data_IF_272926142883
#
_entry.id   IF_272926142883
#
_cell.length_a   1.000
_cell.length_b   1.000
_cell.length_c   1.000
_cell.angle_alpha   90.00
_cell.angle_beta   90.00
_cell.angle_gamma   90.00
#
_symmetry.space_group_name_H-M   'P 1'
#
loop_
_entity.id
_entity.type
_entity.pdbx_description
1 polymer ?
#
# COMPACT_ATOMS: atom_id res chain seq x y z
N UNK A 1 19.44 3.81 -18.36
CA UNK A 1 18.80 4.27 -17.15
C UNK A 1 17.37 4.59 -18.31
N UNK A 2 17.63 5.26 -19.58
CA UNK A 2 16.84 5.49 -20.74
C UNK A 2 15.58 4.29 -20.46
N UNK A 3 16.33 3.09 -21.01
CA UNK A 3 15.69 2.05 -21.27
C UNK A 3 14.55 1.36 -20.21
N UNK A 4 14.40 1.11 -19.04
CA UNK A 4 14.57 1.25 -17.85
C UNK A 4 13.00 1.74 -17.34
N UNK A 5 13.64 3.09 -17.47
CA UNK A 5 12.68 4.42 -17.35
C UNK A 5 11.26 3.89 -18.61
N UNK A 6 11.83 4.44 -19.71
CA UNK A 6 10.63 3.83 -20.76
C UNK A 6 9.47 2.65 -20.48
N UNK A 7 10.48 1.19 -20.19
CA UNK A 7 9.77 0.40 -19.69
C UNK A 7 8.71 0.66 -18.45
N UNK A 8 8.91 1.58 -17.31
CA UNK A 8 7.91 1.91 -16.74
C UNK A 8 7.00 2.82 -17.13
N UNK A 9 7.38 3.87 -17.80
CA UNK A 9 6.40 4.32 -18.16
C UNK A 9 5.11 3.54 -19.38
N UNK A 10 5.83 2.79 -20.05
CA UNK A 10 4.72 1.44 -21.45
C UNK A 10 3.86 0.82 -19.88
N UNK A 11 4.78 0.22 -18.88
CA UNK A 11 4.16 -0.43 -17.42
C UNK A 11 2.66 0.16 -17.24
N UNK A 12 3.21 1.30 -17.59
CA UNK A 12 2.03 2.31 -16.19
C UNK A 12 0.92 2.97 -17.15
N UNK A 13 1.21 3.15 -18.30
CA UNK A 13 0.61 3.44 -19.70
C UNK A 13 -0.53 2.13 -19.75
N UNK A 14 -0.04 0.76 -19.78
CA UNK A 14 -0.73 -0.44 -19.85
C UNK A 14 -1.51 -0.68 -18.75
N UNK A 15 -0.74 -0.34 -17.31
CA UNK A 15 -1.65 -0.48 -16.22
C UNK A 15 -3.16 0.65 -16.45
N UNK A 16 -2.94 1.61 -16.44
CA UNK A 16 -3.89 2.57 -17.08
C UNK A 16 -5.25 1.96 -18.16
N UNK A 17 -4.44 1.97 -18.90
CA UNK A 17 -5.61 1.06 -20.33
C UNK A 17 -6.28 -0.32 -19.35
N UNK A 18 -5.86 -1.14 -18.67
CA UNK A 18 -6.19 -2.48 -18.15
C UNK A 18 -7.29 -1.80 -17.02
N UNK A 19 -7.16 -0.80 -16.07
CA UNK A 19 -7.80 -0.24 -15.35
C UNK A 19 -9.27 0.31 -16.04
N UNK A 20 -9.20 0.87 -16.74
CA UNK A 20 -10.02 1.85 -18.06
C UNK A 20 -10.92 0.21 -18.70
N UNK A 21 -10.17 -0.57 -19.22
CA UNK A 21 -10.83 -1.91 -20.11
C UNK A 21 -11.12 -2.99 -18.75
N UNK A 22 -10.86 -3.01 -17.79
CA UNK A 22 -11.48 -3.83 -16.84
C UNK A 22 -12.79 -3.59 -16.52
N UNK A 23 -13.78 -4.11 -17.59
CA UNK A 23 -15.41 -4.54 -17.26
C UNK A 23 -15.41 -4.86 -15.68
N UNK A 24 -15.74 -3.79 -14.56
CA UNK A 24 -15.75 -3.98 -13.05
C UNK A 24 -16.02 -5.19 -13.36
N UNK A 25 -14.90 -6.11 -12.38
CA UNK A 25 -14.86 -7.16 -11.50
C UNK A 25 -15.96 -6.51 -10.70
N UNK A 26 -16.98 -7.65 -10.54
CA UNK A 26 -18.88 -7.28 -10.12
C UNK A 26 -17.80 -7.21 -8.59
N UNK A 27 -17.21 -5.95 -8.03
CA UNK A 27 -17.33 -5.61 -6.95
C UNK A 27 -18.87 -4.98 -6.67
N UNK A 28 -19.50 -6.27 -6.55
CA UNK A 28 -21.33 -6.62 -7.01
C UNK A 28 -22.14 -5.01 -6.20
N UNK A 29 -21.76 -3.51 -7.17
CA UNK A 29 -22.00 -3.29 -6.90
C UNK A 29 -23.70 -2.64 -6.15
N UNK A 30 -24.05 -2.67 -6.94
CA UNK A 30 -25.92 -3.37 -7.22
C UNK A 30 -26.28 -3.64 -5.57
N UNK A 31 -25.34 -4.75 -4.89
CA UNK A 31 -26.23 -5.22 -3.82
C UNK A 31 -25.98 -4.24 -2.36
N UNK A 32 -25.32 -3.56 -2.69
CA UNK A 32 -24.88 -2.11 -1.67
C UNK A 32 -25.80 -1.40 -2.09
N UNK A 33 -25.59 -0.44 -3.42
CA UNK A 33 -26.61 0.75 -3.56
C UNK A 33 -28.35 0.39 -3.46
N UNK A 34 -28.79 -1.03 -3.79
CA UNK A 34 -29.75 -1.39 -3.35
C UNK A 34 -30.46 -1.60 -2.39
N UNK A 35 -29.45 -1.82 -1.81
CA UNK A 35 -29.90 -1.84 0.31
C UNK A 35 -29.80 -0.43 0.21
N UNK A 36 -28.85 0.64 -0.08
CA UNK A 36 -28.77 1.88 0.62
C UNK A 36 -29.84 2.45 0.21
N UNK A 37 -30.00 2.65 -1.13
CA UNK A 37 -31.72 3.42 -1.63
C UNK A 37 -32.68 2.83 -0.87
N UNK A 38 -32.90 1.45 -1.24
CA UNK A 38 -34.05 1.04 0.25
C UNK A 38 -34.09 1.43 0.95
N UNK A 39 -32.88 1.66 2.12
CA UNK A 39 -32.83 2.50 3.93
C UNK A 39 -32.74 3.65 3.63
N UNK A 40 -32.78 4.26 2.77
CA UNK A 40 -32.91 5.67 2.54
C UNK A 40 -34.36 6.38 2.09
N UNK A 41 -35.84 5.33 1.74
CA UNK A 41 -37.05 5.51 0.83
C UNK A 41 -37.70 5.05 2.19
N UNK A 42 -36.96 4.31 3.39
CA UNK A 42 -37.83 4.21 5.05
C UNK A 42 -38.24 2.43 4.97
N UNK A 43 -38.30 1.94 2.98
CA UNK A 43 -39.06 0.87 2.97
C UNK A 43 -37.55 -0.19 3.48
N UNK A 44 -37.19 -0.23 4.83
CA UNK A 44 -36.80 -1.54 5.45
C UNK A 44 -37.85 -2.69 5.09
N UNK A 45 -36.66 -3.78 4.36
CA UNK A 45 -37.78 -4.80 3.79
C UNK A 45 -38.06 -5.75 5.49
N UNK A 46 -39.69 -5.81 5.05
CA UNK A 46 -40.35 -6.11 6.57
C UNK A 46 -40.30 -7.84 6.09
N UNK A 47 -39.33 -8.05 7.50
CA UNK A 47 -39.32 -9.57 8.10
C UNK A 47 -38.84 -10.57 6.99
N UNK A 48 -38.41 -10.68 5.75
CA UNK A 48 -37.44 -11.53 5.01
C UNK A 48 -36.66 -12.30 5.69
N UNK A 49 -36.50 -13.08 6.22
CA UNK A 49 -35.55 -14.44 6.96
C UNK A 49 -34.12 -14.22 7.00
N UNK A 50 -34.08 -14.02 7.78
CA UNK A 50 -32.44 -13.63 8.47
C UNK A 50 -31.57 -14.41 8.03
N UNK A 51 -30.76 -14.61 6.82
CA UNK A 51 -29.46 -15.34 6.63
C UNK A 51 -28.97 -14.20 5.28
N UNK A 52 -29.15 -13.14 4.33
CA UNK A 52 -28.73 -12.49 3.27
C UNK A 52 -27.23 -11.58 4.44
N UNK A 53 -26.14 -12.14 4.14
CA UNK A 53 -25.35 -11.03 4.62
C UNK A 53 -25.51 -10.12 3.60
N UNK A 54 -25.43 -8.64 4.77
CA UNK A 54 -24.72 -7.53 4.53
C UNK A 54 -23.43 -8.07 3.65
N UNK A 55 -23.37 -7.08 2.56
CA UNK A 55 -21.73 -7.51 1.68
C UNK A 55 -21.17 -7.17 2.63
N UNK A 56 -20.25 -8.58 3.56
CA UNK A 56 -18.91 -8.12 3.95
C UNK A 56 -17.42 -7.45 3.00
N UNK A 57 -17.32 -6.81 2.65
CA UNK A 57 -16.40 -6.33 2.07
C UNK A 57 -15.78 -5.60 3.17
N UNK A 58 -14.12 -6.02 3.23
CA UNK A 58 -13.25 -5.39 4.16
C UNK A 58 -12.46 -4.29 3.71
N UNK A 59 -13.14 -3.37 4.69
CA UNK A 59 -12.14 -2.17 4.67
C UNK A 59 -13.00 -0.98 4.70
N UNK A 60 -12.89 0.09 4.75
CA UNK A 60 -13.31 1.60 4.95
C UNK A 60 -14.26 1.58 4.08
N UNK A 61 -15.77 1.01 4.24
CA UNK A 61 -16.88 1.51 3.41
C UNK A 61 -17.02 2.79 2.95
N UNK A 62 -16.69 3.94 3.38
CA UNK A 62 -16.88 5.67 2.91
C UNK A 62 -16.23 5.49 1.75
N UNK A 63 -14.84 5.22 1.33
CA UNK A 63 -14.22 5.22 0.70
C UNK A 63 -14.68 5.01 -1.01
N UNK A 64 -15.81 4.18 -0.77
CA UNK A 64 -16.33 3.80 -2.58
C UNK A 64 -17.10 4.95 -2.97
N UNK A 65 -17.65 5.52 -1.19
CA UNK A 65 -18.93 6.07 -1.96
C UNK A 65 -17.89 7.70 -2.03
N UNK A 66 -17.21 8.07 -1.50
CA UNK A 66 -16.38 9.36 -1.56
C UNK A 66 -15.70 9.08 -3.27
N UNK A 67 -14.87 8.09 -3.35
CA UNK A 67 -14.47 7.72 -4.57
C UNK A 67 -15.50 8.11 -5.73
N UNK A 68 -17.10 7.44 -5.64
CA UNK A 68 -18.51 7.72 -6.44
C UNK A 68 -19.04 8.92 -6.15
N UNK A 69 -19.00 10.44 -5.65
CA UNK A 69 -19.60 11.45 -5.73
C UNK A 69 -20.13 11.83 -7.53
N UNK A 70 -21.02 11.66 -7.30
CA UNK A 70 -21.49 12.68 -8.13
C UNK A 70 -22.90 13.61 -7.86
N UNK A 71 -22.75 14.94 -8.08
CA UNK A 71 -23.77 15.89 -7.58
C UNK A 71 -24.98 15.44 -8.30
N UNK A 72 -25.81 15.10 -7.20
CA UNK A 72 -27.36 14.06 -7.05
C UNK A 72 -28.50 15.24 -7.60
N UNK A 73 -28.14 16.03 -8.13
CA UNK A 73 -29.05 17.63 -8.33
C UNK A 73 -29.91 17.67 -9.69
N UNK A 74 -29.70 16.66 -11.07
CA UNK A 74 -29.52 17.17 -12.02
C UNK A 74 -30.60 16.25 -13.01
N UNK A 75 -31.05 14.75 -12.23
CA UNK A 75 -31.94 13.99 -12.91
C UNK A 75 -33.20 14.07 -12.78
N UNK A 76 -33.95 13.92 -13.61
CA UNK A 76 -35.60 14.02 -13.42
C UNK A 76 -35.87 12.50 -13.03
N UNK A 77 -35.13 11.74 -13.89
CA UNK A 77 -35.53 9.89 -13.58
C UNK A 77 -34.85 9.48 -13.36
N UNK A 78 -35.34 8.87 -11.56
CA UNK A 78 -34.69 7.91 -11.05
C UNK A 78 -33.83 6.45 -11.68
N UNK A 79 -34.34 5.95 -12.63
CA UNK A 79 -33.62 5.14 -13.19
C UNK A 79 -31.90 5.61 -14.19
N UNK A 80 -32.28 6.90 -15.10
CA UNK A 80 -31.32 7.30 -15.49
C UNK A 80 -30.35 7.79 -14.12
N UNK A 81 -30.88 8.64 -13.17
CA UNK A 81 -29.54 9.02 -11.71
C UNK A 81 -29.34 7.83 -11.04
N UNK A 82 -30.27 6.25 -11.50
CA UNK A 82 -29.01 5.55 -10.89
C UNK A 82 -28.41 4.94 -12.13
N UNK A 83 -28.10 5.09 -13.51
CA UNK A 83 -27.27 4.56 -14.40
C UNK A 83 -26.32 5.81 -14.27
N UNK A 84 -26.38 7.03 -13.99
CA UNK A 84 -25.66 8.21 -14.01
C UNK A 84 -24.53 7.93 -12.47
N UNK A 85 -25.21 7.51 -11.75
CA UNK A 85 -24.96 7.18 -10.25
C UNK A 85 -23.64 5.93 -10.41
N UNK A 86 -24.44 4.55 -10.53
CA UNK A 86 -23.34 3.80 -11.19
C UNK A 86 -21.88 4.00 -12.04
N UNK A 87 -22.20 4.59 -13.08
CA UNK A 87 -21.16 5.02 -14.04
C UNK A 87 -20.22 5.88 -13.49
N UNK A 88 -20.71 7.03 -12.81
CA UNK A 88 -20.09 7.94 -12.06
C UNK A 88 -18.95 7.38 -10.82
N UNK A 89 -19.38 6.50 -10.31
CA UNK A 89 -19.27 6.09 -8.70
C UNK A 89 -17.92 4.69 -9.76
N UNK A 90 -18.16 3.92 -10.85
CA UNK A 90 -16.98 3.16 -11.38
C UNK A 90 -16.00 4.02 -11.88
N UNK A 91 -16.14 5.30 -12.75
CA UNK A 91 -15.26 6.28 -13.07
C UNK A 91 -14.67 6.66 -11.85
N UNK A 92 -14.86 7.24 -10.76
CA UNK A 92 -13.81 7.83 -9.32
C UNK A 92 -12.96 6.72 -8.95
N UNK A 93 -13.80 5.48 -9.00
CA UNK A 93 -12.91 4.14 -8.00
C UNK A 93 -11.64 3.81 -9.17
N UNK A 94 -12.08 4.08 -10.08
CA UNK A 94 -10.54 4.01 -11.26
C UNK A 94 -9.59 4.71 -11.18
N UNK A 95 -10.27 6.38 -11.42
CA UNK A 95 -9.34 7.33 -10.76
C UNK A 95 -8.05 7.22 -9.72
N UNK A 96 -9.38 7.00 -8.49
CA UNK A 96 -8.16 6.60 -7.32
C UNK A 96 -7.40 5.32 -7.37
N UNK A 97 -7.89 4.29 -7.97
CA UNK A 97 -7.06 3.11 -8.20
C UNK A 97 -5.55 3.38 -9.12
N UNK A 98 -5.77 4.74 -10.09
CA UNK A 98 -5.27 4.96 -10.80
C UNK A 98 -3.62 5.93 -9.97
N UNK A 99 -4.52 6.84 -9.38
CA UNK A 99 -3.93 7.47 -8.30
C UNK A 99 -2.94 6.94 -7.49
N UNK A 100 -3.19 5.74 -6.80
CA UNK A 100 -3.78 5.20 -5.91
C UNK A 100 -1.61 4.33 -6.80
N UNK A 101 -1.77 3.82 -7.37
CA UNK A 101 -0.58 3.16 -8.51
C UNK A 101 0.80 4.06 -8.73
N UNK A 102 -0.08 5.01 -8.81
CA UNK A 102 0.84 6.11 -9.30
C UNK A 102 2.09 6.48 -8.13
N UNK A 103 1.26 6.77 -6.76
CA UNK A 103 1.89 7.25 -5.94
C UNK A 103 2.47 6.01 -5.19
N UNK A 104 1.86 4.79 -5.49
CA UNK A 104 3.11 3.41 -5.35
C UNK A 104 4.98 3.94 -5.63
N UNK A 105 4.58 4.03 -6.96
CA UNK A 105 5.72 3.71 -8.22
C UNK A 105 6.87 4.92 -8.08
N UNK A 106 6.17 6.24 -7.75
CA UNK A 106 6.30 7.90 -7.11
C UNK A 106 7.09 7.09 -5.72
N UNK A 107 6.89 6.43 -4.80
CA UNK A 107 6.82 6.17 -3.65
C UNK A 107 8.13 5.57 -3.64
N UNK A 108 8.39 4.40 -4.61
CA UNK A 108 9.26 3.54 -4.58
C UNK A 108 10.42 3.74 -5.29
N UNK A 109 10.42 5.04 -6.06
CA UNK A 109 11.31 6.14 -7.15
C UNK A 109 12.33 6.60 -5.85
N UNK A 110 11.58 7.58 -5.14
CA UNK A 110 11.42 7.78 -3.94
C UNK A 110 12.49 7.55 -2.68
N UNK A 111 11.74 6.15 -2.00
CA UNK A 111 12.76 5.63 -1.54
C UNK A 111 14.27 4.59 -1.91
N UNK A 112 13.91 4.19 -3.31
CA UNK A 112 15.44 3.96 -3.96
C UNK A 112 16.15 5.29 -4.25
N UNK A 113 15.76 6.85 -4.78
CA UNK A 113 16.42 7.73 -4.19
C UNK A 113 17.41 8.48 -3.03
N UNK A 114 16.25 8.32 -2.44
CA UNK A 114 16.84 9.22 -0.85
C UNK A 114 17.30 7.95 -0.21
N UNK A 115 16.57 7.63 -0.04
CA UNK A 115 16.93 6.44 1.13
C UNK A 115 18.13 5.06 0.61
N UNK A 116 18.42 4.85 -0.28
CA UNK A 116 19.27 3.77 -1.03
C UNK A 116 20.27 4.26 -1.62
N UNK A 117 20.46 5.96 -2.14
CA UNK A 117 21.08 6.38 -3.04
C UNK A 117 21.18 5.64 -4.05
N UNK A 118 19.96 4.68 -5.22
CA UNK A 118 20.55 4.35 -5.84
C UNK A 118 18.55 3.88 -6.75
N UNK A 119 18.88 5.96 -7.37
CA UNK A 119 18.00 6.11 -8.77
C UNK A 119 17.58 4.79 -9.33
N UNK A 120 18.50 4.59 -9.87
CA UNK A 120 18.29 3.18 -11.09
C UNK A 120 17.49 1.97 -10.05
N UNK A 121 18.41 1.60 -9.19
CA UNK A 121 17.41 0.72 -8.28
C UNK A 121 15.91 0.62 -8.15
N UNK A 122 15.76 2.29 -7.31
CA UNK A 122 14.23 2.86 -7.25
C UNK A 122 13.33 2.50 -8.79
N UNK A 123 13.64 2.73 -10.00
CA UNK A 123 13.26 2.88 -11.19
C UNK A 123 13.13 1.27 -10.90
N UNK A 124 14.08 0.31 -11.41
CA UNK A 124 13.93 -0.92 -11.31
C UNK A 124 12.95 -1.83 -10.40
N UNK A 125 12.84 -1.35 -8.78
CA UNK A 125 11.44 -1.44 -7.81
C UNK A 125 10.47 -1.30 -8.70
N UNK A 126 10.09 -0.17 -9.13
CA UNK A 126 8.81 0.63 -9.67
C UNK A 126 8.53 -0.46 -11.04
N UNK A 127 9.38 -0.91 -11.93
CA UNK A 127 9.53 -1.79 -12.91
C UNK A 127 9.18 -3.06 -12.49
N UNK A 128 9.90 -3.60 -11.40
CA UNK A 128 9.11 -4.68 -10.62
C UNK A 128 8.12 -5.13 -10.62
N UNK A 129 7.41 -4.04 -9.55
CA UNK A 129 6.04 -3.60 -8.71
C UNK A 129 4.98 -4.13 -10.33
N UNK A 130 5.12 -3.04 -11.41
CA UNK A 130 4.47 -2.71 -12.18
C UNK A 130 4.19 -4.34 -13.51
N UNK A 131 5.49 -5.33 -13.10
CA UNK A 131 5.73 -6.02 -13.74
C UNK A 131 4.88 -7.55 -12.91
N UNK A 132 4.44 -7.35 -11.86
CA UNK A 132 4.20 -8.48 -11.23
C UNK A 132 2.74 -8.60 -11.49
N UNK A 133 2.09 -10.23 -11.90
CA UNK A 133 0.73 -9.94 -12.60
C UNK A 133 -0.57 -10.14 -11.64
N UNK A 134 -0.29 -9.66 -10.05
CA UNK A 134 -0.55 -8.63 -9.43
C UNK A 134 -0.99 -7.48 -9.58
N UNK A 135 -1.15 -6.40 -10.27
CA UNK A 135 -1.09 -5.22 -11.10
C UNK A 135 -1.47 -5.01 -11.94
N UNK A 136 -1.93 -6.04 -13.26
CA UNK A 136 -2.73 -7.03 -13.86
C UNK A 136 -4.20 -7.55 -13.74
N UNK A 137 -4.38 -8.31 -12.19
CA UNK A 137 -5.16 -9.35 -12.08
C UNK A 137 -5.89 -8.52 -11.10
N UNK A 138 -6.00 -7.24 -10.25
CA UNK A 138 -6.52 -6.52 -9.50
C UNK A 138 -6.60 -5.20 -9.40
N UNK A 139 -6.69 -4.71 -10.63
CA UNK A 139 -5.92 -3.15 -10.56
C UNK A 139 -6.86 -1.87 -9.74
N UNK A 140 -8.32 -2.61 -10.04
CA UNK A 140 -9.15 -1.49 -9.32
C UNK A 140 -9.29 -1.15 -8.06
N UNK A 141 -8.77 -2.53 -7.33
CA UNK A 141 -9.30 -2.53 -5.84
C UNK A 141 -8.91 -2.22 -4.63
N UNK A 142 -9.24 -1.23 -3.96
CA UNK A 142 -9.18 -0.06 -3.91
C UNK A 142 -8.44 -0.65 -2.15
N UNK A 143 -9.16 -1.24 -1.42
CA UNK A 143 -9.71 -1.70 -0.36
C UNK A 143 -7.54 -2.27 0.04
N UNK A 144 -7.21 -2.22 -0.51
CA UNK A 144 -5.68 -3.16 -0.65
C UNK A 144 -4.27 -2.19 -1.04
N UNK A 145 -4.86 -1.16 -2.26
CA UNK A 145 -3.99 0.18 -2.74
C UNK A 145 -3.59 1.07 -2.29
N UNK A 146 -4.78 1.70 -1.54
CA UNK A 146 -4.79 2.56 -0.88
C UNK A 146 -3.65 2.17 0.41
N UNK A 147 -4.26 1.19 1.06
CA UNK A 147 -3.18 0.95 2.25
C UNK A 147 -1.61 0.91 1.52
N UNK A 148 -1.43 -0.01 0.71
CA UNK A 148 -0.30 0.16 0.17
C UNK A 148 0.16 1.20 -0.36
N UNK A 149 -0.25 2.71 -0.53
CA UNK A 149 0.43 3.45 -1.06
C UNK A 149 0.73 4.14 0.24
N UNK A 150 -0.28 4.11 1.14
CA UNK A 150 -0.03 4.73 2.12
C UNK A 150 1.18 4.55 3.02
N UNK A 151 1.71 2.99 2.93
CA UNK A 151 2.45 2.54 4.00
C UNK A 151 3.45 2.82 2.92
N UNK A 152 3.99 2.80 1.77
CA UNK A 152 4.73 2.81 0.98
C UNK A 152 5.06 4.35 1.09
N UNK A 153 4.44 5.48 1.36
CA UNK A 153 4.49 6.58 1.64
C UNK A 153 5.25 7.05 3.23
N UNK A 154 4.70 5.97 3.96
CA UNK A 154 5.00 6.26 5.62
C UNK A 154 6.70 5.78 5.70
N UNK A 155 7.22 4.30 4.43
CA UNK A 155 8.27 4.34 4.89
C UNK A 155 9.33 5.73 3.92
N UNK A 156 9.09 6.31 2.88
CA UNK A 156 9.58 7.09 2.54
C UNK A 156 9.83 8.47 3.14
N UNK A 157 8.44 8.68 4.35
CA UNK A 157 8.66 9.78 5.31
C UNK A 157 9.11 9.50 6.47
N UNK A 158 9.76 7.97 7.16
CA UNK A 158 10.07 7.25 8.10
C UNK A 158 11.03 8.36 8.97
N UNK A 159 11.57 9.54 8.10
CA UNK A 159 12.45 10.58 9.00
C UNK A 159 11.48 11.59 9.12
N UNK A 160 10.66 11.61 9.41
CA UNK A 160 9.51 12.40 10.12
C UNK A 160 7.80 11.76 10.43
N UNK A 161 8.32 11.77 11.90
CA UNK A 161 7.36 10.78 12.56
C UNK A 161 5.96 11.13 12.90
N UNK A 162 5.65 12.54 12.74
CA UNK A 162 4.17 13.11 12.29
C UNK A 162 4.03 12.36 10.81
N UNK A 163 4.43 12.66 9.95
CA UNK A 163 4.14 11.92 8.11
C UNK A 163 3.55 10.43 8.42
N UNK A 164 4.40 9.83 8.88
CA UNK A 164 4.68 8.50 8.75
C UNK A 164 3.52 7.95 9.80
N UNK A 165 3.40 8.43 11.13
CA UNK A 165 2.01 8.29 12.10
C UNK A 165 1.05 8.60 11.01
N UNK A 166 0.78 9.24 10.69
CA UNK A 166 -0.88 9.77 9.82
C UNK A 166 -0.66 9.01 8.56
N UNK A 167 -0.03 8.55 8.16
CA UNK A 167 0.34 7.63 6.56
C UNK A 167 -0.21 6.41 7.16
N UNK A 168 0.64 5.58 8.59
CA UNK A 168 0.12 4.51 9.33
C UNK A 168 -1.29 4.37 9.21
N UNK A 169 -1.75 5.79 9.96
CA UNK A 169 -3.44 5.63 10.83
C UNK A 169 -4.14 5.93 9.32
N UNK A 170 -3.80 6.28 8.44
CA UNK A 170 -4.13 6.14 7.10
C UNK A 170 -4.60 5.01 6.53
N UNK A 171 -3.42 4.12 6.63
CA UNK A 171 -3.51 2.90 6.47
C UNK A 171 -4.81 2.06 7.12
N UNK A 172 -5.15 2.62 8.20
CA UNK A 172 -6.03 1.33 9.04
C UNK A 172 -7.28 2.03 8.70
N UNK A 173 -7.30 2.33 7.50
CA UNK A 173 -9.47 2.28 6.61
C UNK A 173 -9.18 0.38 6.40
N UNK A 174 -7.67 0.06 6.43
CA UNK A 174 -8.34 -1.71 6.43
C UNK A 174 -7.67 -1.83 8.22
N UNK A 175 -8.26 -2.74 8.66
CA UNK A 175 -8.03 -2.79 10.12
C UNK A 175 -6.18 -3.42 10.50
N UNK A 176 -5.61 -4.52 9.37
CA UNK A 176 -4.52 -5.34 9.65
C UNK A 176 -2.83 -4.25 10.10
N UNK A 177 -3.28 -3.15 9.42
CA UNK A 177 -1.56 -2.16 9.62
C UNK A 177 -1.65 -2.06 10.82
N UNK A 178 -2.85 -1.75 11.62
CA UNK A 178 -2.57 -2.24 13.23
C UNK A 178 -1.28 -2.55 14.06
N UNK A 179 -1.37 -3.81 13.36
CA UNK A 179 0.04 -4.51 13.32
C UNK A 179 1.41 -4.00 13.11
N UNK A 180 1.55 -2.92 12.50
CA UNK A 180 3.09 -2.09 12.67
C UNK A 180 2.74 -1.43 13.56
N UNK A 181 1.86 -0.72 14.83
CA UNK A 181 2.33 0.32 15.37
C UNK A 181 3.45 -0.21 16.53
N UNK A 182 3.32 -1.30 16.76
CA UNK A 182 4.24 -1.69 17.72
C UNK A 182 6.21 -1.76 17.38
N UNK A 183 5.98 -2.31 15.66
CA UNK A 183 7.44 -2.37 15.26
C UNK A 183 7.88 -0.92 15.14
N UNK A 184 6.64 -0.01 14.89
CA UNK A 184 7.12 1.76 14.20
C UNK A 184 7.65 2.76 15.37
N UNK A 185 6.34 1.98 16.77
CA UNK A 185 6.59 2.62 17.97
C UNK A 185 8.23 1.96 18.66
N UNK A 186 8.47 0.73 18.27
CA UNK A 186 9.83 1.00 18.69
C UNK A 186 10.59 1.15 18.04
N UNK A 187 10.44 1.68 16.85
CA UNK A 187 11.95 2.20 16.23
C UNK A 187 11.65 3.52 16.74
N UNK A 188 10.88 4.96 16.83
CA UNK A 188 10.85 5.81 17.28
C UNK A 188 10.96 5.82 19.02
N UNK A 189 11.13 4.78 19.21
CA UNK A 189 11.21 4.68 21.35
C UNK A 189 12.00 5.59 21.40
N UNK A 190 12.94 6.19 21.47
CA UNK A 190 14.06 7.03 21.82
C UNK A 190 13.90 8.36 20.99
N UNK A 191 13.31 8.76 20.03
CA UNK A 191 13.31 10.05 19.35
C UNK A 191 11.27 10.03 18.63
N UNK A 192 10.61 10.75 18.93
CA UNK A 192 9.42 10.91 17.92
C UNK A 192 8.08 9.97 18.48
N UNK A 193 8.30 8.91 19.62
CA UNK A 193 7.31 8.68 19.84
C UNK A 193 6.27 9.10 20.09
N UNK A 194 5.92 10.10 20.61
CA UNK A 194 4.41 10.67 21.12
C UNK A 194 3.90 11.41 19.74
N UNK A 195 5.37 11.81 19.02
CA UNK A 195 5.25 12.55 17.55
C UNK A 195 4.59 11.55 16.44
N UNK A 196 5.10 10.16 16.59
CA UNK A 196 4.60 9.16 15.42
C UNK A 196 3.35 9.11 16.11
N UNK A 197 2.53 8.36 17.22
CA UNK A 197 1.83 7.99 18.21
C UNK A 197 0.70 9.65 17.54
N UNK A 198 1.04 10.25 18.04
CA UNK A 198 -0.19 11.49 17.73
C UNK A 198 -0.49 11.35 15.71
N UNK A 199 0.24 11.46 15.27
CA UNK A 199 0.47 11.03 14.09
C UNK A 199 -1.00 9.75 13.15
N UNK A 200 -0.85 8.94 14.22
CA UNK A 200 -1.65 7.45 14.10
C UNK A 200 -3.12 8.13 14.19
N UNK A 201 -3.19 8.33 15.78
CA UNK A 201 -4.48 9.11 16.64
C UNK A 201 -5.26 10.05 15.40
N UNK A 202 -4.26 10.96 15.26
CA UNK A 202 -5.37 11.98 14.35
C UNK A 202 -5.38 11.61 12.88
N UNK A 203 -4.94 10.49 12.19
CA UNK A 203 -5.44 10.08 10.92
C UNK A 203 -6.54 9.45 11.41
N UNK A 204 -6.74 8.63 12.25
CA UNK A 204 -7.68 7.13 12.67
C UNK A 204 -8.91 7.90 12.90
N UNK A 205 -8.42 9.00 13.53
CA UNK A 205 -9.49 9.81 14.12
C UNK A 205 -10.23 10.51 13.25
N UNK A 206 -9.81 11.26 12.10
CA UNK A 206 -10.16 11.66 10.75
C UNK A 206 -10.84 10.66 10.08
N UNK A 207 -10.67 9.44 10.01
CA UNK A 207 -11.23 8.49 9.44
C UNK A 207 -12.72 7.87 10.55
N UNK A 208 -12.27 8.08 11.48
CA UNK A 208 -13.94 7.60 12.01
C UNK A 208 -14.90 8.98 12.32
N UNK A 209 -13.98 10.47 12.11
CA UNK A 209 -14.91 11.56 12.11
C UNK A 209 -15.51 11.35 10.18
N UNK A 210 -14.80 10.96 9.39
CA UNK A 210 -15.29 11.01 8.07
C UNK A 210 -16.31 9.82 7.92
N UNK A 211 -16.06 8.43 8.52
CA UNK A 211 -17.34 8.05 9.03
C UNK A 211 -18.78 8.04 9.41
N UNK A 212 -18.53 9.15 10.65
CA UNK A 212 -19.59 9.93 10.90
C UNK A 212 -20.03 10.46 10.29
N UNK A 213 -19.22 11.54 9.70
CA UNK A 213 -20.13 12.71 8.50
C UNK A 213 -20.95 12.18 7.34
N UNK A 214 -20.37 10.62 6.95
CA UNK A 214 -21.16 10.11 6.01
C UNK A 214 -21.92 9.60 6.22
N UNK A 215 -22.11 8.71 7.60
CA UNK A 215 -23.27 7.90 7.90
C UNK A 215 -23.90 8.40 9.09
N UNK A 216 -24.14 9.74 9.93
CA UNK A 216 -24.62 10.30 10.81
C UNK A 216 -25.04 9.05 11.66
N UNK A 217 -23.87 8.74 12.62
CA UNK A 217 -23.89 8.38 14.03
C UNK A 217 -24.58 6.83 14.68
N UNK A 218 -25.43 6.70 13.24
CA UNK A 218 -26.55 5.57 13.53
C UNK A 218 -25.94 4.04 13.49
N UNK A 219 -26.55 2.82 13.54
CA UNK A 219 -25.76 1.62 13.27
C UNK A 219 -24.95 0.84 12.44
N UNK A 220 -24.42 1.77 10.95
CA UNK A 220 -24.01 1.66 10.02
C UNK A 220 -22.38 2.47 10.35
N UNK A 221 -22.68 3.80 11.42
CA UNK A 221 -21.55 4.04 11.76
C UNK A 221 -20.85 3.21 13.28
N UNK A 222 -21.79 2.92 14.34
CA UNK A 222 -21.00 1.46 14.87
C UNK A 222 -20.54 0.68 14.24
N UNK A 223 -20.82 0.17 13.32
CA UNK A 223 -20.44 -0.62 11.96
C UNK A 223 -18.93 -1.15 11.32
N UNK A 224 -19.16 0.46 10.82
CA UNK A 224 -17.81 0.96 10.54
C UNK A 224 -16.54 1.01 11.50
N UNK A 225 -16.64 1.58 12.00
CA UNK A 225 -16.18 1.81 13.48
C UNK A 225 -15.75 0.14 13.55
N UNK A 226 -16.44 -0.71 14.16
CA UNK A 226 -16.23 -1.70 14.61
C UNK A 226 -15.64 -2.02 13.54
N UNK A 227 -16.07 -2.43 12.59
CA UNK A 227 -14.75 -3.12 10.99
C UNK A 227 -13.46 -2.03 11.11
N UNK A 228 -13.27 -1.04 11.20
CA UNK A 228 -11.61 -0.64 11.86
C UNK A 228 -10.87 -0.75 12.97
N UNK A 229 -12.08 -1.32 13.58
CA UNK A 229 -11.33 -2.07 15.05
C UNK A 229 -11.05 -3.33 14.86
N UNK A 230 -11.37 -4.16 13.45
CA UNK A 230 -11.04 -5.49 13.44
C UNK A 230 -12.38 -6.45 13.82
N UNK A 231 -13.31 -5.83 14.35
CA UNK A 231 -14.67 -7.14 14.19
C UNK A 231 -14.49 -8.51 13.55
N UNK A 232 -14.13 -8.29 12.41
CA UNK A 232 -13.72 -8.92 11.24
C UNK A 232 -12.59 -10.25 11.57
N UNK A 233 -11.92 -9.90 12.37
CA UNK A 233 -10.54 -10.72 12.63
C UNK A 233 -10.76 -11.87 12.89
N UNK A 234 -11.87 -12.42 13.71
CA UNK A 234 -11.93 -13.85 14.25
C UNK A 234 -13.32 -14.18 13.18
N UNK A 235 -13.56 -13.61 12.61
CA UNK A 235 -14.88 -14.52 11.94
C UNK A 235 -14.61 -15.27 11.40
N UNK A 236 -15.90 -16.41 11.69
CA UNK A 236 -15.83 -18.38 10.60
C UNK A 236 -16.47 -18.22 9.78
N UNK A 237 -17.52 -17.01 9.55
CA UNK A 237 -18.22 -17.79 8.44
C UNK A 237 -17.91 -16.33 7.23
N UNK A 238 -18.13 -16.97 5.74
CA UNK A 238 -17.86 -16.35 4.57
C UNK A 238 -15.87 -16.43 4.36
N UNK A 239 -15.51 -16.99 4.70
CA UNK A 239 -13.98 -17.55 4.24
C UNK A 239 -13.86 -17.90 2.61
N UNK A 240 -12.59 -16.90 1.83
CA UNK A 240 -12.70 -17.18 0.98
C UNK A 240 -11.03 -17.07 0.47
N UNK A 241 -10.61 -17.31 -0.99
CA UNK A 241 -8.95 -17.59 -0.94
C UNK A 241 -8.61 -18.52 -0.26
N UNK A 242 -7.29 -18.33 0.48
CA UNK A 242 -6.15 -19.55 0.94
C UNK A 242 -7.56 -20.29 2.37
N UNK A 243 -8.39 -19.41 2.44
CA UNK A 243 -9.28 -19.98 4.07
C UNK A 243 -10.34 -20.92 3.52
N UNK A 244 -10.48 -20.59 1.91
CA UNK A 244 -12.02 -21.46 1.39
C UNK A 244 -11.90 -22.83 2.00
N UNK A 245 -10.16 -23.66 1.79
CA UNK A 245 -9.95 -24.57 1.55
C UNK A 245 -9.90 -25.40 3.07
N UNK A 246 -9.43 -24.49 4.27
CA UNK A 246 -8.82 -25.00 5.49
C UNK A 246 -9.82 -24.41 5.97
N UNK A 247 -9.47 -25.50 7.26
CA UNK A 247 -10.33 -25.16 8.68
C UNK A 247 -10.08 -23.89 9.29
N UNK A 248 -11.02 -22.77 9.71
CA UNK A 248 -11.17 -21.58 9.84
C UNK A 248 -10.38 -21.57 11.45
N UNK A 249 -10.13 -22.32 12.07
CA UNK A 249 -9.63 -22.52 13.58
C UNK A 249 -7.93 -22.41 12.90
N UNK A 250 -7.37 -23.33 12.39
CA UNK A 250 -5.83 -23.00 12.18
C UNK A 250 -5.81 -21.46 11.86
N UNK A 251 -6.44 -20.33 11.94
CA UNK A 251 -5.78 -18.78 11.69
C UNK A 251 -5.90 -18.43 12.95
N UNK A 252 -6.15 -19.37 14.43
CA UNK A 252 -5.78 -18.68 15.80
C UNK A 252 -4.29 -19.09 16.09
N UNK A 253 -3.38 -20.25 15.99
CA UNK A 253 -1.91 -20.39 15.72
C UNK A 253 -1.09 -19.34 15.10
N UNK A 254 -2.14 -19.15 13.93
CA UNK A 254 -1.35 -18.17 13.15
C UNK A 254 -1.49 -16.97 13.18
N UNK A 255 -2.79 -16.64 14.10
CA UNK A 255 -2.68 -15.01 14.95
C UNK A 255 -2.08 -15.05 15.91
N UNK A 256 -1.87 -16.29 16.78
CA UNK A 256 -0.80 -15.78 18.18
C UNK A 256 0.75 -16.16 17.34
N UNK A 257 0.97 -16.66 16.51
CA UNK A 257 2.21 -16.29 15.96
C UNK A 257 2.80 -15.32 15.67
N UNK A 258 1.86 -14.71 14.81
CA UNK A 258 2.15 -13.24 14.34
C UNK A 258 2.22 -12.05 15.38
N UNK A 259 1.12 -12.23 16.73
CA UNK A 259 1.01 -11.39 17.88
C UNK A 259 2.59 -11.75 18.39
N UNK A 260 2.97 -12.62 18.66
CA UNK A 260 4.39 -12.99 19.18
C UNK A 260 5.46 -12.37 18.21
N UNK A 261 5.37 -12.33 16.91
CA UNK A 261 6.23 -11.30 16.26
C UNK A 261 6.42 -10.13 15.94
N UNK A 262 4.78 -9.65 16.42
CA UNK A 262 4.54 -8.19 16.61
C UNK A 262 5.28 -7.57 17.62
N UNK A 263 4.97 -8.41 18.84
CA UNK A 263 5.58 -8.14 20.50
C UNK A 263 7.03 -8.47 20.08
N UNK A 264 7.65 -9.03 19.70
CA UNK A 264 9.00 -9.01 19.20
C UNK A 264 9.88 -8.42 18.48
N UNK A 265 9.11 -7.74 17.52
CA UNK A 265 9.95 -7.12 16.59
C UNK A 265 9.43 -5.51 16.92
N UNK A 266 8.27 -5.73 18.23
CA UNK A 266 7.90 -4.31 19.04
C UNK A 266 9.54 -3.88 19.79
N UNK A 267 9.26 -5.05 20.70
CA UNK A 267 10.35 -4.77 21.99
C UNK A 267 12.11 -4.74 21.30
N UNK A 268 12.42 -5.88 20.37
CA UNK A 268 13.51 -6.28 20.15
C UNK A 268 13.85 -5.80 18.65
N UNK A 269 15.02 -5.42 18.09
CA UNK A 269 16.00 -5.04 18.68
C UNK A 269 15.92 -3.68 19.71
N UNK A 270 16.40 -2.99 20.30
CA UNK A 270 16.06 -1.91 21.18
C UNK A 270 16.39 -0.98 20.08
N UNK A 271 17.09 -1.01 19.21
CA UNK A 271 17.85 0.47 17.97
C UNK A 271 17.45 -0.45 16.92
N UNK A 272 17.18 0.00 16.85
CA UNK A 272 16.54 -0.23 14.69
C UNK A 272 16.83 0.92 14.15
N UNK A 273 17.60 -0.09 13.08
CA UNK A 273 18.07 0.76 11.61
C UNK A 273 16.76 0.59 10.75
N UNK A 274 16.94 1.78 9.68
CA UNK A 274 15.90 1.49 8.82
C UNK A 274 15.84 0.43 7.98
N UNK A 275 16.65 -0.88 8.04
CA UNK A 275 16.82 -2.20 7.11
C UNK A 275 16.13 -2.95 7.90
N UNK A 276 16.10 -3.02 9.58
CA UNK A 276 15.03 -3.76 10.15
C UNK A 276 13.80 -3.00 10.30
N UNK A 277 13.57 -1.81 10.06
CA UNK A 277 11.83 -1.24 10.10
C UNK A 277 11.07 -1.64 8.51
N UNK A 278 11.73 -1.52 7.76
CA UNK A 278 11.45 -1.87 6.29
C UNK A 278 11.49 -3.54 6.23
N UNK A 279 12.31 -4.13 6.57
CA UNK A 279 12.15 -5.83 6.23
C UNK A 279 11.03 -6.22 8.02
N UNK A 280 10.96 -5.72 8.84
CA UNK A 280 10.07 -6.24 9.94
C UNK A 280 8.80 -5.72 9.38
N UNK A 281 8.48 -4.55 8.56
CA UNK A 281 6.85 -3.85 8.06
C UNK A 281 6.96 -5.10 7.02
N UNK A 282 7.48 -5.22 6.23
CA UNK A 282 7.21 -6.76 5.31
C UNK A 282 7.49 -7.61 5.93
N UNK A 283 7.48 -8.16 7.05
CA UNK A 283 7.15 -9.31 7.51
C UNK A 283 6.01 -9.34 8.33
N UNK A 284 5.49 -8.28 8.92
CA UNK A 284 4.18 -8.29 9.59
C UNK A 284 3.23 -8.26 8.74
N UNK A 285 3.21 -7.40 7.41
CA UNK A 285 2.48 -7.13 6.75
C UNK A 285 1.77 -8.70 5.47
N UNK A 286 3.04 -9.35 5.30
CA UNK A 286 2.98 -10.76 5.13
C UNK A 286 2.55 -12.13 5.98
N UNK A 287 2.69 -11.58 7.57
CA UNK A 287 2.34 -12.52 8.09
C UNK A 287 0.79 -11.89 8.66
N UNK A 288 0.23 -11.13 8.06
CA UNK A 288 -1.32 -10.38 8.03
C UNK A 288 -1.99 -11.44 6.72
N UNK A 289 -1.58 -11.12 6.12
CA UNK A 289 -2.35 -12.15 5.15
C UNK A 289 -2.65 -13.55 5.00
N UNK A 290 -2.17 -13.80 5.99
CA UNK A 290 -2.64 -15.22 6.36
C UNK A 290 -3.72 -15.46 7.43
N UNK A 291 -3.38 -13.99 8.34
CA UNK A 291 -4.63 -14.02 9.64
C UNK A 291 -5.90 -13.44 8.65
N UNK A 292 -5.89 -12.78 7.49
CA UNK A 292 -7.17 -12.27 7.15
C UNK A 292 -8.03 -13.46 6.37
N UNK A 293 -9.21 -13.40 6.60
CA UNK A 293 -10.24 -14.77 6.53
C UNK A 293 -11.07 -14.41 4.99
N UNK A 294 -10.85 -13.07 4.40
CA UNK A 294 -11.20 -12.95 3.21
C UNK A 294 -10.43 -12.72 2.07
N UNK A 295 -9.92 -13.77 1.25
CA UNK A 295 -9.27 -13.39 0.05
C UNK A 295 -7.86 -13.38 0.64
N UNK A 296 -7.28 -14.09 1.65
CA UNK A 296 -6.02 -14.59 1.99
C UNK A 296 -5.39 -15.39 1.06
N UNK A 297 -4.13 -15.26 1.43
CA UNK A 297 -3.39 -15.17 0.33
C UNK A 297 -3.03 -14.16 -1.22
N UNK A 298 -4.16 -14.17 -1.71
CA UNK A 298 -4.29 -13.50 -2.78
C UNK A 298 -4.51 -12.11 -3.02
N UNK A 299 -3.81 -10.91 -1.89
CA UNK A 299 -4.08 -9.84 -1.94
C UNK A 299 -2.97 -9.05 -1.87
N UNK A 300 -2.13 -8.70 -2.41
CA UNK A 300 -0.25 -8.66 -2.61
C UNK A 300 -0.23 -7.37 -2.62
N UNK A 301 -1.08 -6.06 -2.82
CA UNK A 301 -0.90 -4.54 -3.28
C UNK A 301 -0.21 -3.67 -2.03
N UNK A 302 -0.76 -4.50 -0.88
CA UNK A 302 -0.43 -3.53 0.64
C UNK A 302 0.93 -3.98 1.03
N UNK A 303 1.24 -5.35 0.69
CA UNK A 303 2.67 -5.44 0.97
C UNK A 303 3.99 -5.90 0.18
N UNK A 304 3.20 -5.77 -1.08
CA UNK A 304 3.92 -5.94 -2.16
C UNK A 304 5.17 -4.92 -2.41
N UNK A 305 4.96 -3.71 -2.74
CA UNK A 305 5.52 -2.78 -2.37
C UNK A 305 7.31 -2.56 -1.59
N UNK A 306 6.45 -2.74 -0.58
CA UNK A 306 7.65 -3.12 1.30
C UNK A 306 8.33 -3.83 0.62
N UNK A 307 7.93 -5.56 0.38
CA UNK A 307 8.39 -6.63 -0.49
C UNK A 307 9.76 -6.07 -1.60
N UNK A 308 9.28 -5.53 -2.79
CA UNK A 308 10.44 -5.12 -3.20
C UNK A 308 11.19 -4.13 -3.37
N UNK A 309 10.52 -2.69 -1.84
CA UNK A 309 12.15 -2.64 -1.23
C UNK A 309 13.06 -3.02 -0.66
N UNK A 310 12.48 -4.28 0.18
CA UNK A 310 13.84 -4.85 0.77
C UNK A 310 14.61 -6.29 -0.29
N UNK A 311 14.13 -6.51 -1.26
CA UNK A 311 14.55 -7.07 -2.34
C UNK A 311 15.96 -5.81 -3.34
N UNK A 312 15.24 -4.92 -3.68
CA UNK A 312 16.14 -4.03 -4.00
C UNK A 312 17.07 -3.28 -2.71
N UNK A 313 17.36 -3.22 -1.51
CA UNK A 313 17.75 -3.06 -0.69
C UNK A 313 19.38 -3.07 -0.85
N UNK A 314 20.11 -1.74 -0.82
CA UNK A 314 21.54 -2.07 -1.13
C UNK A 314 22.26 -2.82 0.14
N UNK A 315 22.70 -4.16 0.10
CA UNK A 315 23.32 -4.88 1.17
C UNK A 315 24.94 -4.48 0.87
N UNK A 316 25.40 -3.57 1.78
CA UNK A 316 27.04 -3.98 1.65
C UNK A 316 27.92 -4.45 1.59
N UNK A 317 27.60 -6.30 1.09
CA UNK A 317 28.36 -6.78 1.59
C UNK A 317 29.69 -7.01 0.51
N UNK A 318 28.99 -6.55 -0.91
CA UNK A 318 30.40 -5.99 -1.91
C UNK A 318 31.36 -5.43 -2.08
N UNK A 319 31.56 -4.41 -0.88
CA UNK A 319 32.16 -3.35 -0.28
C UNK A 319 33.51 -4.24 0.78
N UNK A 320 34.07 -5.13 0.54
CA UNK A 320 34.98 -6.06 1.20
C UNK A 320 36.16 -5.62 0.86
N UNK A 321 37.40 -5.51 1.63
CA UNK A 321 39.11 -5.04 1.07
C UNK A 321 39.20 -5.95 0.13
N UNK A 322 39.05 -7.51 -0.23
CA UNK A 322 39.22 -7.99 -1.39
C UNK A 322 38.85 -7.78 -2.30
N UNK A 323 37.76 -6.60 -2.43
CA UNK A 323 36.87 -6.36 -3.99
C UNK A 323 37.17 -4.84 -4.58
N UNK A 324 37.80 -4.21 -3.25
CA UNK A 324 38.26 -2.59 -3.09
C UNK A 324 39.68 -1.78 -3.06
N UNK A 325 40.36 -2.93 -2.17
CA UNK A 325 42.04 -2.62 -2.27
C UNK A 325 42.49 -3.50 -3.35
N UNK A 326 43.34 -2.85 -3.93
CA UNK A 326 44.35 -3.66 -5.24
C UNK A 326 45.49 -4.40 -3.90
N UNK A 327 45.05 -5.89 -4.38
CA UNK A 327 46.45 -7.18 -3.90
C UNK A 327 48.15 -6.95 -3.72
N UNK A 328 48.31 -5.35 -4.63
CA UNK A 328 49.84 -4.97 -4.60
C UNK A 328 49.50 -3.09 -3.94
N UNK A 329 50.23 -2.94 -2.96
CA UNK A 329 50.17 -1.88 -2.98
C UNK A 329 50.56 -0.92 -3.91
N UNK A 330 50.97 -0.84 -5.18
CA UNK A 330 51.13 0.01 -6.37
C UNK A 330 50.03 -0.33 -7.89
N UNK A 331 49.24 -1.40 -7.70
CA UNK A 331 48.42 -1.83 -8.65
C UNK A 331 47.77 -0.72 -9.20
N UNK A 332 47.66 -0.42 -10.39
CA UNK A 332 47.20 0.58 -11.10
C UNK A 332 45.23 0.38 -11.01
N UNK A 333 44.72 1.29 -11.02
CA UNK A 333 43.19 0.79 -10.52
C UNK A 333 42.97 0.91 -11.68
N UNK A 334 41.54 -0.21 -12.10
CA UNK A 334 41.24 -0.66 -13.56
C UNK A 334 40.37 1.25 -13.95
N UNK A 335 41.22 0.81 -15.40
CA UNK A 335 40.55 2.04 -16.37
C UNK A 335 39.11 2.60 -16.17
N UNK A 336 39.13 4.08 -15.62
CA UNK A 336 37.45 4.42 -15.45
C UNK A 336 36.95 4.44 -14.12
N UNK A 337 38.02 4.36 -13.06
CA UNK A 337 37.81 4.57 -11.98
C UNK A 337 39.10 5.48 -10.97
N UNK A 338 40.05 6.19 -11.84
CA UNK A 338 40.99 6.63 -11.34
C UNK A 338 40.95 8.15 -11.89
N UNK A 339 40.53 8.96 -11.16
CA UNK A 339 39.90 10.54 -11.13
C UNK A 339 41.24 11.35 -11.89
N UNK A 340 42.34 11.07 -12.07
CA UNK A 340 43.72 11.36 -12.98
C UNK A 340 44.07 11.33 -14.01
N UNK A 341 43.60 9.88 -13.93
CA UNK A 341 43.81 9.76 -15.72
C UNK A 341 42.30 10.49 -16.68
N UNK A 342 41.05 10.12 -15.52
CA UNK A 342 40.17 10.91 -16.37
C UNK A 342 40.64 12.42 -16.50
N UNK A 343 41.09 13.45 -15.88
CA UNK A 343 41.26 14.88 -15.80
C UNK A 343 42.37 14.50 -17.35
N UNK A 344 43.19 14.01 -17.17
CA UNK A 344 44.31 13.67 -18.34
C UNK A 344 43.80 13.61 -19.54
N UNK A 345 42.69 12.62 -19.72
CA UNK A 345 41.92 12.71 -21.34
C UNK A 345 41.53 13.39 -21.14
N UNK A 346 40.59 14.27 -20.60
CA UNK A 346 39.90 15.71 -20.73
C UNK A 346 40.78 16.43 -20.98
N UNK A 347 41.62 16.99 -20.19
CA UNK A 347 42.62 18.09 -20.62
C UNK A 347 43.33 18.05 -22.25
N UNK A 348 43.51 16.59 -22.43
CA UNK A 348 43.95 16.13 -23.95
C UNK A 348 43.38 16.47 -24.89
N UNK A 349 42.06 15.79 -24.58
CA UNK A 349 41.02 16.10 -25.70
C UNK A 349 40.86 17.60 -25.82
N UNK A 350 41.13 18.29 -24.75
CA UNK A 350 40.26 20.08 -25.17
C UNK A 350 42.04 20.63 -25.71
N UNK A 351 42.90 20.19 -25.78
CA UNK A 351 43.93 20.92 -26.85
C UNK A 351 43.69 20.34 -28.42
N UNK A 352 43.53 19.30 -28.69
CA UNK A 352 43.43 18.90 -29.74
C UNK A 352 42.44 19.71 -31.12
N UNK A 353 41.29 19.85 -30.22
CA UNK A 353 40.50 21.16 -31.02
C UNK A 353 40.74 22.25 -31.37
N UNK A 354 41.87 23.36 -31.18
CA UNK A 354 42.67 23.93 -31.09
C UNK A 354 43.07 24.55 -32.19
N UNK A 355 43.67 23.21 -32.63
CA UNK A 355 44.88 23.54 -33.76
C UNK A 355 44.40 22.55 -35.04
N UNK A 356 43.13 22.51 -35.08
CA UNK A 356 42.32 22.67 -36.85
C UNK A 356 41.13 23.92 -36.73
#
# INVERSE_FOLDING_TARGET
SDGITFTVLALFAFLIASVFTEHAVQVEPTRWFDTEVASVDGELPSEANDDSPLPRVPGFLPFYRFAGVPVAGAFADRAEAAAFASQGVGTGIKVVAVIAHFAIIIGLIVVGTWHFDNFQGGIAAAALYLLLPYTAQFTVRLDHILPGAFLVWAVATYRRPVLSGVLIGASLIVFYPVALIPLWAGFYRRRGLFRFLFGVAAAFGVLVLLQWALWGGGPLFREGVAALLGRGLLSTGGLDGFWEYHSPALRIPILATLVVLVISLGLWPLEKDFGNLLAGTTSILIGCQFVHGYQGGIYMAWFLPSLVLVIFRPTLIDRTADRTVPERWFAPIPEGRDPILWLRQVLLRGRKKRNN
#
